data_IF_514982230070
#
_entry.id   IF_514982230070
#
_cell.length_a   1.000
_cell.length_b   1.000
_cell.length_c   1.000
_cell.angle_alpha   90.00
_cell.angle_beta   90.00
_cell.angle_gamma   90.00
#
_symmetry.space_group_name_H-M   'P 1'
#
loop_
_entity.id
_entity.type
_entity.pdbx_description
1 polymer ?
#
# COMPACT_ATOMS: atom_id res chain seq x y z
N UNK A 1 -13.56 7.41 -30.41
CA UNK A 1 -13.49 6.95 -28.93
C UNK A 1 -13.13 6.02 -28.54
N UNK A 2 -12.87 5.35 -27.71
CA UNK A 2 -12.49 4.23 -26.96
C UNK A 2 -13.37 3.26 -27.01
N UNK A 3 -13.08 2.00 -27.85
CA UNK A 3 -13.98 0.82 -28.09
C UNK A 3 -14.75 0.68 -26.75
N UNK A 4 -14.16 -0.14 -26.10
CA UNK A 4 -14.14 -0.02 -24.52
C UNK A 4 -15.19 0.97 -23.14
N UNK A 5 -15.25 1.66 -23.74
CA UNK A 5 -15.95 3.06 -23.20
C UNK A 5 -15.25 3.48 -22.07
N UNK A 6 -13.88 3.72 -21.60
CA UNK A 6 -13.03 3.38 -20.41
C UNK A 6 -12.25 4.90 -20.26
N UNK A 7 -12.53 5.73 -21.26
CA UNK A 7 -11.35 6.87 -21.49
C UNK A 7 -12.30 8.10 -20.22
N UNK A 8 -11.04 8.72 -19.55
CA UNK A 8 -10.85 8.82 -18.32
C UNK A 8 -11.37 8.69 -17.27
N UNK A 9 -11.33 7.45 -17.34
CA UNK A 9 -11.94 6.79 -15.99
C UNK A 9 -10.18 5.83 -15.11
N UNK A 10 -9.62 5.99 -14.33
CA UNK A 10 -8.68 5.29 -13.74
C UNK A 10 -9.28 3.96 -13.50
N UNK A 11 -8.18 3.11 -13.64
CA UNK A 11 -8.45 1.39 -13.57
C UNK A 11 -8.02 1.29 -12.25
N UNK A 12 -7.24 1.79 -11.15
CA UNK A 12 -6.54 1.28 -9.79
C UNK A 12 -6.86 2.83 -8.93
N UNK A 13 -8.02 3.31 -8.98
CA UNK A 13 -8.12 4.89 -8.09
C UNK A 13 -7.14 4.13 -6.60
N UNK A 14 -6.87 5.00 -6.22
CA UNK A 14 -6.41 5.08 -4.90
C UNK A 14 -6.59 6.13 -3.70
N UNK A 15 -7.64 6.79 -4.39
CA UNK A 15 -8.11 7.96 -3.32
C UNK A 15 -8.37 8.10 -1.71
N UNK A 16 -8.49 6.83 -1.23
CA UNK A 16 -8.47 6.91 0.26
C UNK A 16 -6.87 7.10 0.97
N UNK A 17 -6.84 6.45 2.03
CA UNK A 17 -5.16 6.84 2.80
C UNK A 17 -4.22 5.84 2.21
N UNK A 18 -3.38 5.81 1.10
CA UNK A 18 -2.46 4.59 0.54
C UNK A 18 -1.81 4.18 1.77
N UNK A 19 -1.54 2.90 1.43
CA UNK A 19 -0.80 2.50 2.72
C UNK A 19 0.93 2.81 2.52
N UNK A 20 1.29 2.85 1.62
CA UNK A 20 2.93 3.50 1.63
C UNK A 20 3.30 5.10 1.89
N UNK A 21 2.12 5.62 1.52
CA UNK A 21 1.86 7.62 1.69
C UNK A 21 1.87 7.46 3.22
N UNK A 22 1.35 6.64 4.22
CA UNK A 22 1.02 6.82 5.27
C UNK A 22 2.64 6.71 5.90
N UNK A 23 3.25 5.66 5.84
CA UNK A 23 4.67 5.44 6.26
C UNK A 23 5.30 5.96 5.94
N UNK A 24 5.70 6.65 4.88
CA UNK A 24 6.45 7.63 4.43
C UNK A 24 6.34 9.05 5.15
N UNK A 25 4.80 9.78 5.02
CA UNK A 25 4.39 10.51 5.75
C UNK A 25 4.96 10.57 7.83
N UNK A 26 4.69 9.26 8.01
CA UNK A 26 5.52 9.08 9.45
C UNK A 26 6.53 8.95 9.62
N UNK A 27 7.53 8.82 8.81
CA UNK A 27 8.83 8.69 8.50
C UNK A 27 9.65 10.16 9.06
N UNK A 28 9.08 10.89 7.81
CA UNK A 28 9.01 12.59 7.28
C UNK A 28 8.87 13.23 8.45
N UNK A 29 7.22 12.65 8.81
CA UNK A 29 6.90 13.56 10.46
C UNK A 29 8.06 13.27 11.60
N UNK A 30 8.35 11.71 11.59
CA UNK A 30 9.49 11.35 12.78
C UNK A 30 10.79 12.59 12.81
N UNK A 31 11.48 12.40 11.15
CA UNK A 31 12.78 13.29 11.04
C UNK A 31 12.37 14.64 11.54
N UNK A 32 11.51 15.19 10.81
CA UNK A 32 11.21 16.82 11.47
C UNK A 32 10.93 17.08 12.41
N UNK A 33 10.51 16.09 13.53
CA UNK A 33 10.49 16.35 15.37
C UNK A 33 11.70 16.31 15.67
N UNK A 34 12.53 15.25 14.84
CA UNK A 34 14.00 15.81 15.26
C UNK A 34 14.63 16.27 15.19
N UNK A 35 14.69 17.28 13.79
CA UNK A 35 15.18 18.08 13.27
C UNK A 35 14.82 19.03 14.14
N UNK A 36 13.20 19.55 14.59
CA UNK A 36 12.69 20.90 15.51
C UNK A 36 13.65 20.49 16.64
N UNK A 37 13.48 19.71 17.28
CA UNK A 37 14.61 19.34 18.74
C UNK A 37 15.76 19.73 18.54
N UNK A 38 16.45 19.18 17.48
CA UNK A 38 18.12 20.18 17.61
C UNK A 38 17.98 20.93 16.30
N UNK A 39 17.04 22.23 16.85
CA UNK A 39 17.24 23.87 16.04
C UNK A 39 17.38 23.68 14.83
N UNK A 40 17.41 22.52 13.67
CA UNK A 40 18.01 22.61 12.27
C UNK A 40 16.31 22.75 11.53
N UNK A 41 15.38 22.98 12.25
CA UNK A 41 13.93 23.52 11.55
C UNK A 41 13.37 24.39 12.32
N UNK A 42 13.17 25.74 12.41
CA UNK A 42 12.19 26.23 12.89
C UNK A 42 10.82 25.97 13.32
N UNK A 43 10.07 24.85 12.39
CA UNK A 43 8.88 24.54 12.16
C UNK A 43 8.51 23.71 13.21
N UNK A 44 7.68 23.67 14.09
CA UNK A 44 7.55 22.86 15.18
C UNK A 44 5.98 21.46 14.78
N UNK A 45 5.29 21.98 13.99
CA UNK A 45 3.76 21.74 13.54
C UNK A 45 3.33 22.44 12.27
N UNK A 46 2.35 21.99 12.46
CA UNK A 46 1.10 22.68 11.39
C UNK A 46 0.07 23.16 12.37
N UNK A 47 -0.57 24.46 11.89
CA UNK A 47 -1.68 24.70 12.45
C UNK A 47 -2.72 25.40 11.40
N UNK A 48 -4.04 25.09 11.79
CA UNK A 48 -5.30 25.61 10.90
C UNK A 48 -6.23 26.45 11.73
N UNK A 49 -7.31 27.27 11.63
CA UNK A 49 -7.97 27.84 12.53
C UNK A 49 -8.38 27.14 13.44
N UNK A 50 -8.13 25.97 13.79
CA UNK A 50 -9.10 24.97 14.94
C UNK A 50 -8.28 24.71 15.72
N UNK A 51 -6.80 23.79 15.04
CA UNK A 51 -6.37 23.22 15.69
C UNK A 51 -4.59 23.32 15.43
N UNK A 52 -3.63 22.83 16.09
CA UNK A 52 -2.12 22.95 16.11
C UNK A 52 -1.98 21.43 16.49
N UNK A 53 -0.91 20.93 15.38
CA UNK A 53 -0.34 19.38 15.79
C UNK A 53 1.23 19.81 15.60
N UNK A 54 2.02 19.65 16.57
CA UNK A 54 3.08 19.23 16.43
C UNK A 54 3.70 18.02 15.51
N UNK A 55 4.69 17.98 15.30
CA UNK A 55 5.42 16.46 14.17
C UNK A 55 5.13 15.51 15.06
N UNK A 56 5.75 15.48 16.26
CA UNK A 56 5.10 14.04 17.14
C UNK A 56 3.93 13.97 17.51
N UNK A 57 3.44 15.07 17.23
CA UNK A 57 1.47 14.28 17.83
C UNK A 57 0.83 13.60 16.35
N UNK A 58 1.79 14.45 15.46
CA UNK A 58 0.57 13.86 14.33
C UNK A 58 1.90 12.14 13.98
N UNK A 59 3.19 12.04 14.27
CA UNK A 59 3.48 10.91 13.99
C UNK A 59 3.10 9.75 14.77
N UNK A 60 3.03 9.98 15.95
CA UNK A 60 2.48 9.13 16.98
C UNK A 60 0.57 8.49 16.81
N UNK A 61 -0.25 10.01 15.62
CA UNK A 61 -1.20 9.56 15.67
C UNK A 61 -1.38 8.30 14.33
N UNK A 62 -0.17 8.65 13.05
CA UNK A 62 -0.11 7.33 12.62
C UNK A 62 0.22 6.14 12.74
N UNK A 63 1.23 5.90 14.02
CA UNK A 63 1.60 5.24 14.59
C UNK A 63 0.21 4.38 15.21
N UNK A 64 -0.45 4.39 16.11
CA UNK A 64 -1.48 4.35 17.47
C UNK A 64 -2.69 3.76 16.27
N UNK A 65 -2.86 4.10 14.95
CA UNK A 65 -3.69 3.74 13.91
C UNK A 65 -3.37 2.85 13.22
N UNK A 66 -2.11 2.94 12.44
CA UNK A 66 -1.22 2.21 11.35
C UNK A 66 -2.32 1.05 11.04
N UNK A 67 -1.70 0.15 12.47
CA UNK A 67 -2.19 -1.18 12.63
C UNK A 67 -3.40 -1.53 12.20
N UNK A 68 -4.19 -1.01 13.53
CA UNK A 68 -5.75 -1.01 13.62
C UNK A 68 -7.09 -0.87 11.98
N UNK A 69 -5.80 0.40 10.92
CA UNK A 69 -7.11 0.36 9.85
C UNK A 69 -6.37 -0.38 9.07
N UNK A 70 -5.33 -0.33 8.48
CA UNK A 70 -4.73 -1.47 7.68
C UNK A 70 -4.77 -2.49 7.78
N UNK A 71 -4.14 -3.20 8.92
CA UNK A 71 -4.10 -4.81 9.16
C UNK A 71 -5.53 -5.77 8.96
N UNK A 72 -5.96 -6.71 8.00
CA UNK A 72 -6.33 -7.89 8.12
C UNK A 72 -6.25 -9.14 8.81
N UNK A 73 -6.54 -9.59 9.80
CA UNK A 73 -6.24 -10.19 10.72
C UNK A 73 -7.40 -11.21 10.22
N UNK A 74 -6.96 -12.69 10.62
CA UNK A 74 -7.49 -14.02 10.44
C UNK A 74 -9.28 -14.09 10.50
N UNK A 75 -9.55 -13.46 11.87
CA UNK A 75 -10.81 -13.91 11.73
C UNK A 75 -11.69 -12.18 11.42
N UNK A 76 -10.98 -11.72 10.50
CA UNK A 76 -11.62 -10.17 10.05
C UNK A 76 -12.51 -10.61 9.11
N UNK A 77 -14.19 -10.14 9.40
CA UNK A 77 -15.20 -10.13 8.64
C UNK A 77 -15.60 -9.01 8.23
N UNK A 78 -15.47 -8.78 6.81
CA UNK A 78 -15.71 -7.60 6.73
C UNK A 78 -16.15 -7.57 5.05
N UNK A 79 -17.23 -7.04 4.45
CA UNK A 79 -17.72 -7.07 3.34
C UNK A 79 -16.96 -7.38 2.30
N UNK A 80 -15.90 -6.55 1.79
CA UNK A 80 -15.24 -6.91 0.73
C UNK A 80 -13.40 -7.32 0.75
N UNK A 81 -13.26 -8.16 2.66
CA UNK A 81 -12.16 -9.11 2.55
C UNK A 81 -12.27 -10.14 1.39
N UNK A 82 -11.01 -9.75 0.35
CA UNK A 82 -10.75 -11.17 -0.30
C UNK A 82 -9.31 -12.08 0.35
N UNK A 83 -8.70 -11.54 1.42
CA UNK A 83 -7.69 -12.24 1.82
C UNK A 83 -7.44 -12.05 3.52
N UNK A 84 -7.23 -12.65 4.44
CA UNK A 84 -6.04 -12.17 5.75
C UNK A 84 -5.11 -12.68 5.50
N UNK A 85 -4.51 -11.92 6.93
CA UNK A 85 -2.97 -12.11 7.17
C UNK A 85 -2.49 -11.28 5.90
N UNK A 86 -3.14 -10.33 5.72
CA UNK A 86 -2.67 -8.87 5.02
C UNK A 86 -2.83 -7.44 5.67
N UNK A 87 -2.08 -6.68 4.42
CA UNK A 87 -2.01 -5.35 4.82
C UNK A 87 -2.91 -4.74 3.66
N UNK A 88 -4.33 -4.01 4.11
CA UNK A 88 -4.59 -3.13 3.05
C UNK A 88 -3.97 -2.10 2.17
N UNK A 89 -4.52 -2.36 0.82
CA UNK A 89 -3.48 -1.40 0.16
C UNK A 89 -4.26 0.07 -0.37
N UNK A 90 -5.30 0.36 0.70
CA UNK A 90 -5.86 1.72 0.71
C UNK A 90 -6.92 1.39 2.30
N UNK A 91 -7.22 2.62 2.47
CA UNK A 91 -7.95 2.83 3.70
C UNK A 91 -8.99 4.07 3.51
N UNK A 92 -10.40 3.49 3.41
CA UNK A 92 -11.97 4.49 3.01
C UNK A 92 -11.32 4.86 1.83
N UNK A 93 -11.15 4.38 0.55
CA UNK A 93 -11.27 4.49 -0.77
C UNK A 93 -12.85 4.80 -1.24
N UNK A 94 -13.07 5.48 -2.14
CA UNK A 94 -14.56 5.55 -2.55
C UNK A 94 -15.50 4.28 -3.17
N UNK A 95 -14.18 3.31 -3.61
CA UNK A 95 -14.49 1.80 -3.93
C UNK A 95 -13.92 1.11 -2.80
N UNK A 96 -15.08 0.59 -1.79
CA UNK A 96 -14.15 0.74 -0.68
C UNK A 96 -13.80 -1.13 -0.84
N UNK A 97 -14.27 -1.94 -2.17
CA UNK A 97 -13.09 -2.78 -2.06
C UNK A 97 -11.67 -2.84 -2.72
N UNK A 98 -11.40 -1.54 -3.10
CA UNK A 98 -10.17 -1.47 -3.07
C UNK A 98 -8.94 -1.36 -2.29
N UNK A 99 -9.90 -1.01 -0.87
CA UNK A 99 -9.07 -0.95 -0.01
C UNK A 99 -8.55 -2.68 0.83
N UNK A 100 -8.92 -3.76 0.06
CA UNK A 100 -8.93 -5.38 1.02
C UNK A 100 -8.59 -5.54 -0.64
N UNK A 101 -7.71 -5.28 -1.56
CA UNK A 101 -7.08 -6.05 -3.00
C UNK A 101 -5.78 -6.06 -1.84
N UNK A 102 -5.35 -7.12 -2.08
CA UNK A 102 -4.28 -8.09 -2.14
C UNK A 102 -3.15 -7.03 -2.91
N UNK A 103 -2.08 -6.26 -2.49
CA UNK A 103 -1.41 -5.86 -3.85
C UNK A 103 0.26 -5.81 -2.77
N UNK A 104 1.01 -5.35 -3.46
CA UNK A 104 2.62 -5.37 -3.25
C UNK A 104 2.84 -4.15 -2.66
N UNK A 105 2.03 -2.79 -2.29
CA UNK A 105 2.47 -1.75 -1.75
C UNK A 105 3.16 -1.61 -0.87
N UNK A 106 2.58 -2.31 0.21
CA UNK A 106 2.48 -2.13 1.59
C UNK A 106 4.28 -2.97 1.65
N UNK A 107 4.70 -3.24 0.96
CA UNK A 107 6.07 -3.80 1.08
C UNK A 107 7.32 -2.22 1.25
N UNK A 108 6.54 -1.39 0.34
CA UNK A 108 7.28 -0.05 1.10
C UNK A 108 6.74 0.64 1.93
N UNK A 109 5.77 0.15 2.44
CA UNK A 109 5.42 1.00 3.95
C UNK A 109 6.22 -0.05 4.70
N UNK A 110 6.79 -1.61 4.80
CA UNK A 110 7.48 -2.03 5.96
C UNK A 110 9.17 -2.02 5.34
N UNK A 111 9.35 -1.76 4.56
CA UNK A 111 10.96 -0.94 3.98
C UNK A 111 11.29 0.20 4.72
N UNK A 112 9.86 1.16 4.93
CA UNK A 112 10.31 2.66 5.66
C UNK A 112 10.20 2.53 6.95
N UNK A 113 8.81 1.86 7.25
CA UNK A 113 8.62 2.61 8.63
C UNK A 113 7.74 0.74 9.20
N UNK A 114 8.90 0.20 9.72
CA UNK A 114 8.69 -1.49 10.03
C UNK A 114 8.07 -1.41 11.23
N UNK A 115 8.41 -0.35 11.99
CA UNK A 115 7.72 -0.04 13.26
C UNK A 115 5.92 0.16 13.54
N UNK A 116 5.50 -0.04 12.52
CA UNK A 116 4.25 1.19 12.29
C UNK A 116 3.13 -0.81 12.54
N UNK A 117 3.34 -1.41 12.31
CA UNK A 117 3.10 -2.96 12.32
C UNK A 117 4.05 -3.87 13.39
N UNK A 118 2.73 -5.07 13.85
CA UNK A 118 3.64 -5.46 14.89
C UNK A 118 4.09 -6.49 14.29
N UNK A 119 5.27 -6.91 14.49
CA UNK A 119 6.71 -7.78 13.89
C UNK A 119 5.51 -9.64 13.19
N UNK A 120 4.91 -9.97 13.97
CA UNK A 120 4.51 -11.21 13.85
C UNK A 120 3.61 -10.84 12.35
N UNK A 121 2.45 -10.15 12.93
CA UNK A 121 1.70 -9.24 11.66
C UNK A 121 2.32 -8.89 10.03
N UNK A 122 3.15 -8.61 10.16
CA UNK A 122 3.99 -7.89 9.21
C UNK A 122 4.71 -9.37 8.42
N UNK A 123 5.34 -10.43 9.28
CA UNK A 123 5.82 -11.49 8.59
C UNK A 123 4.19 -12.34 8.00
N UNK A 124 3.36 -12.28 9.15
CA UNK A 124 2.07 -12.67 7.83
C UNK A 124 1.73 -12.50 7.10
N UNK A 125 1.60 -11.09 6.68
CA UNK A 125 1.18 -10.24 5.64
C UNK A 125 2.60 -10.25 4.44
N UNK A 126 3.71 -10.97 4.74
CA UNK A 126 4.42 -11.15 3.96
C UNK A 126 4.69 -12.75 3.15
N UNK A 127 4.09 -13.19 3.99
CA UNK A 127 4.21 -14.77 3.53
C UNK A 127 2.80 -14.90 2.49
N UNK A 128 1.49 -14.46 3.17
CA UNK A 128 0.52 -14.05 2.33
C UNK A 128 0.86 -13.16 1.05
N UNK A 129 1.93 -12.23 0.77
CA UNK A 129 2.12 -11.56 -0.29
C UNK A 129 3.25 -12.63 -1.11
N UNK A 130 4.05 -13.29 -0.74
CA UNK A 130 5.15 -14.52 -1.20
C UNK A 130 4.70 -15.37 -1.67
N UNK A 131 3.33 -15.95 -1.27
CA UNK A 131 2.38 -17.12 -1.75
C UNK A 131 1.73 -16.90 -2.66
N UNK A 132 0.81 -15.38 -3.18
CA UNK A 132 0.19 -14.99 -4.03
C UNK A 132 0.49 -14.54 -4.87
N UNK A 133 1.70 -13.06 -4.53
CA UNK A 133 2.05 -12.49 -5.69
C UNK A 133 3.60 -12.34 -6.11
N UNK A 134 4.21 -12.90 -5.29
CA UNK A 134 5.89 -13.71 -6.26
C UNK A 134 6.18 -14.21 -6.86
N UNK A 135 6.31 -13.53 -7.89
CA UNK A 135 6.62 -14.21 -9.14
C UNK A 135 8.38 -14.61 -9.41
N UNK A 136 8.67 -14.79 -10.69
CA UNK A 136 10.33 -15.80 -10.36
C UNK A 136 11.17 -14.28 -10.67
N UNK A 137 10.56 -13.40 -11.85
CA UNK A 137 10.91 -11.96 -11.69
C UNK A 137 10.61 -10.99 -11.45
N UNK A 138 9.41 -11.06 -10.84
CA UNK A 138 8.79 -9.53 -9.82
C UNK A 138 7.70 -9.96 -9.12
N UNK A 139 6.89 -9.08 -8.87
CA UNK A 139 5.86 -8.95 -7.98
C UNK A 139 4.59 -8.65 -8.20
N UNK A 140 3.55 -9.27 -8.37
CA UNK A 140 2.42 -9.12 -8.92
C UNK A 140 1.82 -7.90 -8.39
N UNK A 141 1.44 -6.93 -9.35
CA UNK A 141 0.43 -5.78 -8.77
C UNK A 141 -0.74 -6.08 -8.75
N UNK A 142 -1.61 -7.33 -8.62
CA UNK A 142 -3.23 -7.53 -8.10
C UNK A 142 -2.77 -9.30 -7.68
N UNK A 143 -3.77 -9.77 -6.51
CA UNK A 143 -3.80 -10.88 -6.42
C UNK A 143 -4.47 -11.69 -7.59
N UNK A 144 -3.91 -12.45 -7.88
CA UNK A 144 -4.69 -13.27 -9.06
C UNK A 144 -6.02 -14.22 -8.99
N UNK A 145 -6.26 -14.03 -7.63
CA UNK A 145 -7.96 -14.47 -7.21
C UNK A 145 -8.65 -13.36 -7.62
N UNK A 146 -8.48 -12.30 -7.74
CA UNK A 146 -8.89 -10.87 -7.60
C UNK A 146 -10.23 -10.95 -9.19
N UNK A 147 -11.70 -10.77 -8.92
CA UNK A 147 -12.01 -10.18 -10.09
C UNK A 147 -11.45 -9.50 -11.37
N UNK A 148 -10.62 -8.07 -11.15
CA UNK A 148 -10.06 -7.57 -11.98
C UNK A 148 -8.36 -7.86 -12.42
N UNK A 149 -7.94 -9.31 -12.08
CA UNK A 149 -6.93 -9.25 -12.43
C UNK A 149 -6.85 -9.81 -13.71
N UNK A 150 -5.54 -8.87 -14.42
CA UNK A 150 -5.29 -9.78 -15.83
C UNK A 150 -3.84 -9.28 -15.60
N UNK A 151 -2.65 -10.08 -16.12
CA UNK A 151 -1.66 -10.09 -15.61
C UNK A 151 -0.89 -9.98 -17.46
N UNK A 152 -1.25 -10.01 -18.56
CA UNK A 152 -0.94 -9.77 -19.52
C UNK A 152 -1.31 -8.20 -20.09
N UNK A 153 0.14 -7.43 -20.09
CA UNK A 153 -0.16 -6.11 -20.18
C UNK A 153 0.29 -5.95 -21.78
N UNK A 154 -1.20 -5.19 -22.72
CA UNK A 154 -1.09 -4.59 -23.93
C UNK A 154 -1.67 -3.23 -23.96
N UNK A 155 -0.80 -2.02 -24.26
CA UNK A 155 -1.19 -1.12 -24.57
C UNK A 155 -1.79 -0.86 -25.85
N UNK A 156 -1.74 -1.40 -26.63
CA UNK A 156 -2.51 -1.12 -28.32
C UNK A 156 -3.63 -2.06 -28.62
N UNK A 157 -3.86 -2.66 -27.62
CA UNK A 157 -5.34 -3.78 -27.46
C UNK A 157 -6.20 -2.61 -27.57
N UNK A 158 -6.89 -2.17 -28.74
CA UNK A 158 -8.24 -1.48 -29.12
C UNK A 158 -9.52 -2.34 -29.13
N UNK A 159 -9.55 -3.03 -28.45
CA UNK A 159 -10.92 -4.05 -27.78
C UNK A 159 -11.38 -3.65 -27.33
N UNK A 160 -12.95 -4.26 -27.34
CA UNK A 160 -14.26 -3.94 -26.26
C UNK A 160 -14.11 -4.00 -24.72
N UNK A 161 -13.14 -5.11 -24.52
CA UNK A 161 -13.04 -5.36 -23.10
C UNK A 161 -12.18 -4.52 -22.20
N UNK A 162 -12.77 -3.92 -20.94
CA UNK A 162 -12.50 -2.68 -20.21
C UNK A 162 -11.25 -3.14 -19.31
N UNK A 163 -11.16 -4.79 -19.26
CA UNK A 163 -9.80 -4.77 -18.42
C UNK A 163 -8.82 -4.83 -19.42
N UNK A 164 -8.33 -4.84 -20.34
CA UNK A 164 -7.65 -5.04 -21.14
C UNK A 164 -7.33 -3.80 -22.04
N UNK A 165 -8.23 -3.43 -22.83
CA UNK A 165 -8.51 -2.07 -24.25
C UNK A 165 -7.41 -0.94 -23.11
N UNK A 166 -6.45 -0.61 -24.38
CA UNK A 166 -5.03 0.58 -23.98
C UNK A 166 -4.86 0.56 -22.45
N UNK A 167 -4.30 -0.94 -22.17
CA UNK A 167 -3.24 -0.72 -21.12
C UNK A 167 -4.14 -0.63 -19.64
N UNK A 168 -5.26 -0.80 -19.72
CA UNK A 168 -6.16 -0.81 -18.56
C UNK A 168 -5.57 -1.37 -17.22
N UNK A 169 -5.22 -2.43 -17.51
CA UNK A 169 -4.46 -3.52 -16.70
C UNK A 169 -2.97 -3.34 -16.51
N UNK A 170 -2.78 -2.26 -16.73
CA UNK A 170 -1.03 -2.09 -15.95
C UNK A 170 -0.54 -1.72 -14.51
N UNK A 171 -1.93 -2.04 -13.92
CA UNK A 171 -1.37 -2.11 -12.80
C UNK A 171 -2.70 -2.82 -11.63
N UNK A 172 -2.98 -3.84 -12.68
CA UNK A 172 -4.24 -4.49 -12.00
C UNK A 172 -3.42 -6.50 -12.44
N UNK A 173 -1.79 -6.66 -12.10
CA UNK A 173 -1.82 -8.28 -12.16
C UNK A 173 -0.36 -7.91 -13.11
N UNK A 174 -0.09 -7.64 -14.16
CA UNK A 174 1.71 -7.04 -14.41
C UNK A 174 2.05 -7.07 -13.55
N UNK A 175 3.60 -7.43 -12.92
CA UNK A 175 4.36 -7.81 -12.22
C UNK A 175 5.59 -6.64 -12.49
N UNK A 176 5.54 -6.28 -11.45
CA UNK A 176 6.41 -5.23 -11.18
C UNK A 176 7.97 -5.57 -10.39
N UNK A 177 9.23 -4.83 -11.44
CA UNK A 177 10.59 -5.47 -10.96
C UNK A 177 10.64 -4.47 -9.27
N UNK A 178 10.61 -3.22 -9.26
CA UNK A 178 10.75 -2.06 -8.44
C UNK A 178 9.78 -2.67 -7.14
N UNK A 179 8.59 -3.09 -6.86
CA UNK A 179 8.41 -3.68 -6.17
C UNK A 179 9.18 -4.93 -5.62
N UNK A 180 9.13 -5.82 -6.40
CA UNK A 180 10.12 -7.17 -6.05
C UNK A 180 11.30 -6.62 -5.12
N UNK A 181 12.26 -5.63 -6.04
CA UNK A 181 13.30 -5.59 -5.21
C UNK A 181 12.97 -4.76 -3.33
N UNK A 182 11.89 -4.31 -3.60
CA UNK A 182 11.10 -3.66 -1.85
C UNK A 182 11.04 -4.85 -1.04
N UNK A 183 9.86 -5.41 -1.94
CA UNK A 183 9.93 -6.92 -0.84
C UNK A 183 11.05 -7.49 -0.68
N UNK A 184 11.93 -7.94 -1.62
CA UNK A 184 13.06 -9.24 -0.91
C UNK A 184 14.10 -7.80 -0.36
N UNK A 185 14.15 -6.71 -0.35
CA UNK A 185 14.90 -6.15 0.63
C UNK A 185 14.58 -6.06 1.95
N UNK A 186 13.04 -5.85 2.36
CA UNK A 186 12.29 -6.03 3.22
C UNK A 186 12.17 -7.68 4.18
N UNK A 187 12.07 -8.89 3.03
CA UNK A 187 12.56 -9.71 3.99
C UNK A 187 13.92 -10.64 4.09
N UNK A 188 14.58 -10.04 3.49
CA UNK A 188 15.87 -9.91 4.14
C UNK A 188 16.35 -8.85 5.71
N UNK A 189 16.02 -7.67 5.34
CA UNK A 189 16.63 -7.01 6.49
C UNK A 189 15.64 -7.44 7.85
N UNK A 190 14.14 -7.90 7.47
CA UNK A 190 13.10 -8.08 8.73
C UNK A 190 13.66 -9.50 9.66
N UNK A 191 14.89 -10.39 9.11
CA UNK A 191 15.64 -11.27 9.52
C UNK A 191 16.24 -10.65 10.69
N UNK A 192 17.05 -10.09 10.81
CA UNK A 192 17.46 -9.35 11.31
C UNK A 192 16.97 -8.16 12.69
N UNK A 193 15.30 -7.22 12.60
CA UNK A 193 15.06 -6.86 13.48
C UNK A 193 13.71 -7.18 14.57
N UNK A 194 14.12 -8.57 14.19
CA UNK A 194 12.74 -9.55 15.09
C UNK A 194 13.32 -11.12 15.55
N UNK A 195 14.71 -10.95 15.55
CA UNK A 195 15.39 -12.12 15.57
C UNK A 195 16.44 -11.55 16.96
#
# INVERSE_FOLDING_TARGET
MLHAGNRGEPATPRDGAAVELQALAYTVLCAMSEWSAAGIIQNTGVSNDTETWTWSQWAEKIKENFEKNFYVDENHDGQYVNRRRMVKDTVDSSLGYTDYQLRCNFAIALATAPTLLDPHKAWAALDTAKEYLLGPLGIKTLDPSDWAYNGDYNNDDDGYDKKTAKGWNYHQGPVSFFFWCRFRMVMLTQIFLFS
#
